data_IF_086702355797
#
_entry.id   IF_086702355797
#
_cell.length_a   1.000
_cell.length_b   1.000
_cell.length_c   1.000
_cell.angle_alpha   90.00
_cell.angle_beta   90.00
_cell.angle_gamma   90.00
#
_symmetry.space_group_name_H-M   'P 1'
#
loop_
_entity.id
_entity.type
_entity.pdbx_description
1 polymer ?
#
# COMPACT_ATOMS: atom_id res chain seq x y z
N UNK A 1 -22.25 -19.49 5.50
CA UNK A 1 -21.58 -18.40 6.40
C UNK A 1 -21.52 -18.58 8.05
N UNK A 2 -21.91 -19.50 9.33
CA UNK A 2 -21.32 -19.99 10.28
C UNK A 2 -20.44 -21.19 10.42
N UNK A 3 -20.24 -21.94 9.55
CA UNK A 3 -19.49 -22.83 8.65
C UNK A 3 -18.22 -22.00 8.42
N UNK A 4 -17.83 -21.30 7.87
CA UNK A 4 -17.03 -20.57 7.14
C UNK A 4 -15.82 -19.87 8.19
N UNK A 5 -17.03 -19.23 9.59
CA UNK A 5 -16.50 -18.91 10.55
C UNK A 5 -15.69 -19.15 11.35
N UNK A 6 -16.55 -20.72 11.77
CA UNK A 6 -16.02 -21.64 12.36
C UNK A 6 -14.72 -22.33 11.89
N UNK A 7 -14.29 -22.60 10.63
CA UNK A 7 -13.03 -23.24 9.84
C UNK A 7 -12.01 -22.02 10.22
N UNK A 8 -12.43 -20.81 9.55
CA UNK A 8 -11.28 -19.47 9.73
C UNK A 8 -10.69 -20.25 11.29
N UNK A 9 -11.81 -19.63 12.11
CA UNK A 9 -10.97 -19.78 13.91
C UNK A 9 -10.64 -20.98 13.74
N UNK A 10 -11.28 -21.81 13.34
CA UNK A 10 -9.79 -23.49 13.84
C UNK A 10 -8.47 -23.21 13.22
N UNK A 11 -8.16 -22.78 11.40
CA UNK A 11 -7.00 -22.75 11.23
C UNK A 11 -6.31 -21.19 11.44
N UNK A 12 -6.66 -20.21 11.94
CA UNK A 12 -6.11 -19.15 12.99
C UNK A 12 -5.44 -19.73 14.03
N UNK A 13 -6.79 -20.90 15.12
CA UNK A 13 -5.87 -21.18 15.85
C UNK A 13 -4.43 -22.11 16.20
N UNK A 14 -4.65 -23.52 14.99
CA UNK A 14 -3.79 -23.98 14.75
C UNK A 14 -2.51 -23.21 13.76
N UNK A 15 -2.69 -22.31 13.55
CA UNK A 15 -1.22 -21.37 12.75
C UNK A 15 -0.82 -20.78 13.82
N UNK A 16 -1.06 -20.20 15.07
CA UNK A 16 -0.29 -20.00 16.30
C UNK A 16 0.00 -18.55 16.21
N UNK A 17 -0.78 -17.76 15.23
CA UNK A 17 -0.66 -16.44 14.68
C UNK A 17 -0.97 -15.32 16.02
N UNK A 18 0.20 -14.64 16.55
CA UNK A 18 -0.53 -13.81 17.61
C UNK A 18 -1.00 -12.84 17.06
N UNK A 19 -2.51 -12.79 17.30
CA UNK A 19 -3.59 -11.37 16.85
C UNK A 19 -2.68 -10.29 17.37
N UNK A 20 -2.11 -9.82 18.09
CA UNK A 20 -1.76 -8.53 18.78
C UNK A 20 -1.03 -8.55 17.55
N UNK A 21 0.30 -9.05 16.73
CA UNK A 21 0.95 -9.07 15.74
C UNK A 21 0.17 -8.65 14.31
N UNK A 22 -0.85 -9.06 14.19
CA UNK A 22 -2.09 -8.53 12.81
C UNK A 22 -2.67 -7.56 13.41
N UNK A 23 -2.70 -6.75 14.44
CA UNK A 23 -3.35 -5.83 14.92
C UNK A 23 -1.94 -4.30 14.59
N UNK A 24 -1.02 -4.92 15.20
CA UNK A 24 -0.04 -4.22 15.09
C UNK A 24 1.05 -4.33 13.53
N UNK A 25 0.41 -4.85 12.51
CA UNK A 25 0.42 -4.67 10.88
C UNK A 25 -0.44 -3.80 10.86
N UNK A 26 -1.39 -3.53 10.81
CA UNK A 26 -2.14 -2.38 10.37
C UNK A 26 -1.50 -0.72 10.22
N UNK A 27 -1.30 -0.42 11.58
CA UNK A 27 -0.35 0.80 10.96
C UNK A 27 0.69 0.82 10.58
N UNK A 28 1.52 -0.05 10.24
CA UNK A 28 3.03 -0.36 10.16
C UNK A 28 2.39 -0.34 8.17
N UNK A 29 1.83 -1.13 7.94
CA UNK A 29 1.47 -1.17 6.57
C UNK A 29 0.47 0.41 5.99
N UNK A 30 -0.06 0.95 6.80
CA UNK A 30 -0.57 2.30 6.04
C UNK A 30 0.47 3.02 5.92
N UNK A 31 1.65 3.27 7.21
CA UNK A 31 2.52 4.41 7.31
C UNK A 31 3.50 3.53 5.81
N UNK A 32 3.81 2.38 5.72
CA UNK A 32 4.59 2.06 4.64
C UNK A 32 4.02 2.18 2.84
N UNK A 33 2.59 2.73 2.85
CA UNK A 33 1.67 2.98 1.83
C UNK A 33 2.00 4.37 1.83
N UNK A 34 1.75 5.15 2.70
CA UNK A 34 2.09 6.84 2.63
C UNK A 34 3.51 6.88 2.21
N UNK A 35 4.32 5.90 2.66
CA UNK A 35 5.69 6.47 1.97
C UNK A 35 6.29 5.74 0.21
N UNK A 36 5.46 5.00 0.20
CA UNK A 36 5.05 4.66 -1.12
C UNK A 36 4.90 5.57 -2.10
N UNK A 37 3.59 5.98 -1.97
CA UNK A 37 2.76 7.30 -2.41
C UNK A 37 4.11 8.23 -2.71
N UNK A 38 4.45 8.73 -1.33
CA UNK A 38 5.25 10.15 -1.20
C UNK A 38 6.46 9.82 -1.89
N UNK A 39 6.94 8.77 -2.04
CA UNK A 39 8.62 8.23 -2.83
C UNK A 39 8.06 8.55 -4.60
N UNK A 40 7.00 7.83 -4.79
CA UNK A 40 6.46 8.62 -6.47
C UNK A 40 6.43 9.57 -6.69
N UNK A 41 5.54 10.67 -6.02
CA UNK A 41 5.84 12.04 -5.82
C UNK A 41 6.15 12.64 -5.51
N UNK A 42 7.91 12.45 -4.94
CA UNK A 42 9.00 12.97 -5.07
C UNK A 42 10.53 12.65 -5.78
N UNK A 43 10.05 11.53 -6.11
CA UNK A 43 10.62 11.39 -7.53
C UNK A 43 9.94 11.85 -8.54
N UNK A 44 9.07 12.04 -8.97
CA UNK A 44 8.53 13.14 -10.20
C UNK A 44 8.35 14.34 -10.12
N UNK A 45 8.54 15.02 -9.02
CA UNK A 45 8.79 16.81 -8.32
C UNK A 45 10.61 16.65 -8.96
N UNK A 46 11.37 15.87 -8.92
CA UNK A 46 12.40 15.58 -8.62
C UNK A 46 13.14 15.87 -10.45
N UNK A 47 11.82 14.71 -11.04
CA UNK A 47 12.13 14.89 -12.24
C UNK A 47 11.45 15.48 -13.05
N UNK A 48 11.74 17.28 -12.52
CA UNK A 48 10.53 17.91 -13.26
C UNK A 48 9.19 17.88 -13.56
N UNK A 49 8.57 16.91 -12.84
CA UNK A 49 7.03 17.33 -13.48
C UNK A 49 6.21 17.62 -11.97
N UNK A 50 5.70 18.03 -12.50
CA UNK A 50 4.66 18.84 -11.17
C UNK A 50 3.83 17.68 -11.03
N UNK A 51 3.70 16.96 -9.54
CA UNK A 51 3.12 15.63 -8.80
C UNK A 51 1.74 15.89 -7.84
N UNK A 52 0.74 15.37 -7.95
CA UNK A 52 -0.65 15.27 -6.86
C UNK A 52 -0.59 14.20 -6.05
N UNK A 53 -0.23 14.26 -4.70
CA UNK A 53 0.10 13.21 -3.77
C UNK A 53 -1.92 13.03 -3.25
N UNK A 54 -2.00 11.87 -3.43
CA UNK A 54 -3.38 11.35 -2.60
C UNK A 54 -3.34 10.54 -2.02
N UNK A 55 -4.44 9.46 -1.14
CA UNK A 55 -4.07 8.38 -0.29
C UNK A 55 -4.33 7.25 -0.86
N UNK A 56 -4.38 7.53 -2.33
CA UNK A 56 -4.46 6.10 -3.03
C UNK A 56 -3.71 6.17 -4.57
N UNK A 57 -2.93 7.26 -4.90
CA UNK A 57 -2.41 7.65 -5.63
C UNK A 57 -1.22 9.16 -6.07
N UNK A 58 -0.62 8.98 -6.69
CA UNK A 58 0.73 9.99 -6.75
C UNK A 58 0.87 9.87 -8.68
N UNK A 59 0.55 11.02 -9.24
CA UNK A 59 0.49 10.70 -10.07
C UNK A 59 0.57 12.71 -10.91
N UNK A 60 1.20 12.80 -12.15
CA UNK A 60 1.60 14.09 -12.70
C UNK A 60 0.13 15.09 -13.03
N UNK A 61 0.29 15.86 -12.61
CA UNK A 61 -0.87 17.10 -12.96
C UNK A 61 -1.27 17.23 -14.58
N UNK A 62 0.41 17.84 -14.96
CA UNK A 62 0.02 18.03 -16.45
C UNK A 62 1.46 17.19 -17.04
N UNK A 63 0.92 16.04 -18.89
CA UNK A 63 1.70 15.69 -19.04
C UNK A 63 3.10 16.14 -19.92
N UNK A 64 4.63 15.72 -19.72
CA UNK A 64 5.41 15.77 -20.31
C UNK A 64 6.07 14.26 -19.87
N UNK A 65 6.31 13.67 -18.45
CA UNK A 65 6.81 12.43 -18.35
C UNK A 65 5.38 11.56 -18.01
N UNK A 66 5.06 10.62 -18.73
CA UNK A 66 4.40 9.47 -17.72
C UNK A 66 5.82 8.75 -16.99
N UNK A 67 6.20 9.30 -15.80
CA UNK A 67 7.40 8.80 -15.04
C UNK A 67 6.89 7.64 -14.40
N UNK A 68 6.75 6.29 -15.09
CA UNK A 68 6.58 5.57 -13.20
C UNK A 68 5.40 4.68 -13.26
N UNK A 69 4.69 4.75 -14.49
CA UNK A 69 4.54 2.95 -14.35
C UNK A 69 5.60 2.15 -14.41
N UNK A 70 6.78 1.91 -14.36
CA UNK A 70 7.87 2.01 -15.08
C UNK A 70 9.17 1.30 -14.04
N UNK A 71 9.21 1.12 -12.84
CA UNK A 71 9.81 0.24 -12.09
C UNK A 71 9.23 -0.65 -11.37
N UNK A 72 8.15 -1.65 -11.48
CA UNK A 72 7.88 -2.74 -11.17
C UNK A 72 6.67 -2.61 -10.37
N UNK A 73 5.94 -1.89 -10.47
CA UNK A 73 4.43 -2.87 -10.95
C UNK A 73 3.52 -2.10 -9.55
N UNK A 74 1.99 -1.97 -10.08
CA UNK A 74 1.21 -1.75 -9.19
C UNK A 74 0.03 -1.64 -10.32
N UNK A 75 -0.85 -2.02 -10.95
CA UNK A 75 -1.79 -3.08 -9.49
C UNK A 75 -2.91 -3.64 -10.43
#
# INVERSE_FOLDING_TARGET
MKESISRISKELKESQIDWKVIIAFIPIAFITYLFHEFGHWTFGELSGNDMTLGLNNSAPQNGHLKMFQMLYGLQ
#
